data_IF_684406325882
#
_entry.id   IF_684406325882
#
_cell.length_a   1.000
_cell.length_b   1.000
_cell.length_c   1.000
_cell.angle_alpha   90.00
_cell.angle_beta   90.00
_cell.angle_gamma   90.00
#
_symmetry.space_group_name_H-M   'P 1'
#
loop_
_entity.id
_entity.type
_entity.pdbx_description
1 polymer ?
#
# COMPACT_ATOMS: atom_id res chain seq x y z
N UNK A 1 28.06 -64.68 37.22
CA UNK A 1 28.19 -62.99 37.36
C UNK A 1 28.03 -62.27 35.92
N UNK A 2 28.61 -63.17 34.63
CA UNK A 2 28.43 -62.48 33.37
C UNK A 2 27.30 -62.18 32.68
N UNK A 3 26.47 -62.60 33.48
CA UNK A 3 24.81 -62.38 32.78
C UNK A 3 24.13 -60.50 33.31
N UNK A 4 24.53 -60.56 34.32
CA UNK A 4 24.26 -59.13 34.88
C UNK A 4 24.88 -58.14 34.58
N UNK A 5 26.16 -58.12 33.73
CA UNK A 5 26.84 -57.06 33.01
C UNK A 5 26.40 -56.74 32.23
N UNK A 6 25.74 -57.78 31.15
CA UNK A 6 25.26 -57.62 29.55
C UNK A 6 23.90 -56.90 29.69
N UNK A 7 22.91 -57.32 30.66
CA UNK A 7 21.82 -56.53 31.14
C UNK A 7 21.76 -54.74 30.98
N UNK A 8 22.86 -54.76 32.51
CA UNK A 8 22.97 -53.44 32.65
C UNK A 8 23.66 -52.51 31.42
N UNK A 9 24.66 -53.02 30.69
CA UNK A 9 25.10 -52.44 29.16
C UNK A 9 24.25 -52.32 28.53
N UNK A 10 23.26 -52.78 28.14
CA UNK A 10 22.05 -53.11 27.35
C UNK A 10 20.76 -52.10 27.37
N UNK A 11 20.64 -52.03 29.05
CA UNK A 11 19.65 -50.75 29.28
C UNK A 11 20.58 -49.38 29.54
N UNK A 12 21.58 -49.13 29.55
CA UNK A 12 22.25 -48.17 29.27
C UNK A 12 22.91 -47.80 27.59
N UNK A 13 22.79 -48.74 27.40
CA UNK A 13 22.72 -48.14 25.34
C UNK A 13 21.17 -48.04 25.01
N UNK A 14 20.05 -47.99 25.39
CA UNK A 14 18.70 -48.20 25.23
C UNK A 14 18.40 -46.52 25.78
N UNK A 15 18.81 -46.22 27.25
CA UNK A 15 18.73 -45.35 27.59
C UNK A 15 19.16 -44.00 26.91
N UNK A 16 20.70 -44.27 26.42
CA UNK A 16 21.26 -43.06 25.68
C UNK A 16 20.84 -43.20 23.88
N UNK A 17 20.52 -43.70 23.52
CA UNK A 17 19.91 -44.17 22.51
C UNK A 17 17.90 -43.16 22.21
N UNK A 18 17.80 -43.40 23.47
CA UNK A 18 16.33 -42.68 24.16
C UNK A 18 16.73 -40.78 24.27
N UNK A 19 17.46 -40.59 24.75
CA UNK A 19 17.93 -39.46 24.56
C UNK A 19 18.12 -38.51 24.17
N UNK A 20 18.92 -39.79 23.01
CA UNK A 20 19.65 -38.81 21.86
C UNK A 20 18.58 -38.77 20.83
N UNK A 21 17.70 -39.37 20.61
CA UNK A 21 16.35 -38.95 20.21
C UNK A 21 15.30 -38.02 20.45
N UNK A 22 15.43 -38.38 22.16
CA UNK A 22 14.65 -37.32 22.88
C UNK A 22 14.77 -35.38 22.25
N UNK A 23 15.84 -35.19 22.41
CA UNK A 23 17.02 -34.38 21.85
C UNK A 23 16.65 -33.51 20.53
N UNK A 24 16.63 -34.52 19.57
CA UNK A 24 16.09 -33.75 18.36
C UNK A 24 14.79 -33.92 18.39
N UNK A 25 13.84 -33.86 18.39
CA UNK A 25 12.74 -33.99 18.47
C UNK A 25 12.74 -32.50 19.47
N UNK A 26 12.86 -32.07 20.33
CA UNK A 26 13.02 -30.84 21.29
C UNK A 26 13.51 -29.84 20.37
N UNK A 27 14.69 -30.15 19.40
CA UNK A 27 15.09 -28.86 18.72
C UNK A 27 14.86 -28.09 17.56
N UNK A 28 13.48 -29.44 16.74
CA UNK A 28 13.07 -29.12 15.67
C UNK A 28 11.67 -28.33 16.28
N UNK A 29 11.34 -28.40 17.08
CA UNK A 29 9.48 -27.68 17.88
C UNK A 29 10.70 -26.28 18.22
N UNK A 30 12.05 -26.21 18.90
CA UNK A 30 11.99 -24.67 19.02
C UNK A 30 12.75 -23.92 17.82
N UNK A 31 12.87 -24.64 16.99
CA UNK A 31 13.26 -24.01 15.85
C UNK A 31 12.26 -23.28 14.89
N UNK A 32 11.57 -24.63 14.97
CA UNK A 32 9.93 -23.90 14.01
C UNK A 32 9.49 -22.55 15.40
N UNK A 33 9.12 -22.64 16.17
CA UNK A 33 8.83 -22.06 17.47
C UNK A 33 9.69 -20.35 16.94
N UNK A 34 11.04 -20.01 16.55
CA UNK A 34 11.62 -19.26 16.24
C UNK A 34 11.20 -18.78 15.19
N UNK A 35 11.05 -19.97 13.94
CA UNK A 35 11.09 -18.90 12.81
C UNK A 35 9.58 -19.19 12.40
N UNK A 36 9.00 -19.32 13.19
CA UNK A 36 7.35 -19.12 12.75
C UNK A 36 6.90 -17.56 12.70
N UNK A 37 7.06 -16.85 13.95
CA UNK A 37 6.87 -15.21 13.86
C UNK A 37 7.67 -14.61 12.70
N UNK A 38 8.54 -15.04 12.33
CA UNK A 38 9.04 -13.66 10.98
C UNK A 38 8.57 -14.57 9.87
N UNK A 39 8.08 -15.66 9.78
CA UNK A 39 7.53 -16.10 8.64
C UNK A 39 6.31 -15.49 8.34
N UNK A 40 5.44 -15.63 9.55
CA UNK A 40 4.16 -14.32 9.91
C UNK A 40 4.23 -12.95 9.81
N UNK A 41 5.30 -12.39 9.95
CA UNK A 41 5.93 -10.80 9.52
C UNK A 41 6.06 -10.61 7.95
N UNK A 42 6.81 -11.90 7.61
CA UNK A 42 7.20 -11.14 6.16
C UNK A 42 5.84 -11.56 5.18
N UNK A 43 4.95 -12.71 5.64
CA UNK A 43 3.76 -12.81 5.00
C UNK A 43 2.60 -11.77 5.02
N UNK A 44 2.65 -11.26 6.51
CA UNK A 44 1.78 -9.51 6.50
C UNK A 44 2.55 -8.55 5.34
N UNK A 45 3.65 -8.40 5.57
CA UNK A 45 4.42 -7.35 4.37
C UNK A 45 4.15 -7.93 3.07
N UNK A 46 4.38 -9.35 2.52
CA UNK A 46 3.57 -9.36 1.16
C UNK A 46 2.37 -9.37 0.96
N UNK A 47 1.53 -9.39 1.70
CA UNK A 47 0.41 -9.39 1.42
C UNK A 47 -0.20 -7.63 1.60
N UNK A 48 0.40 -7.14 2.27
CA UNK A 48 -0.04 -5.71 2.61
C UNK A 48 0.69 -4.86 0.47
N UNK A 49 1.66 -5.49 0.22
CA UNK A 49 2.52 -5.03 -0.67
C UNK A 49 1.46 -5.52 -1.91
N UNK A 50 0.93 -6.30 -1.86
CA UNK A 50 0.27 -7.23 -3.08
C UNK A 50 -1.60 -6.40 -3.44
N UNK A 51 -1.87 -6.40 -2.01
CA UNK A 51 -2.93 -5.06 -1.63
C UNK A 51 -2.95 -3.69 -2.28
N UNK A 52 -1.96 -3.17 -2.26
CA UNK A 52 -0.99 -1.87 -2.80
C UNK A 52 -1.19 -2.02 -3.80
N UNK A 53 -0.39 -2.28 -4.76
CA UNK A 53 0.14 -2.42 -6.21
C UNK A 53 -1.37 -2.94 -6.84
N UNK A 54 -1.81 -3.79 -6.42
CA UNK A 54 -3.70 -4.10 -7.17
C UNK A 54 -4.34 -3.12 -6.87
N UNK A 55 -4.51 -2.35 -5.88
CA UNK A 55 -4.93 -0.71 -5.85
C UNK A 55 -4.62 0.46 -6.44
N UNK A 56 -2.84 0.42 -6.26
CA UNK A 56 -2.63 1.20 -7.55
C UNK A 56 -2.69 1.10 -9.02
N UNK A 57 -2.80 -0.08 -9.22
CA UNK A 57 -2.87 -0.30 -10.57
C UNK A 57 -4.49 -0.20 -11.39
N UNK A 58 -5.16 -0.44 -10.29
CA UNK A 58 -6.79 0.09 -10.07
C UNK A 58 -7.32 1.70 -10.55
N UNK A 59 -6.18 2.52 -9.60
CA UNK A 59 -6.00 3.80 -9.24
C UNK A 59 -5.71 4.74 -10.75
N UNK A 60 -4.26 3.84 -11.00
CA UNK A 60 -3.79 4.57 -12.35
C UNK A 60 -5.07 4.32 -13.66
N UNK A 61 -5.89 3.57 -13.60
CA UNK A 61 -6.68 3.42 -14.27
C UNK A 61 -8.41 4.40 -14.54
N UNK A 62 -8.44 4.32 -12.80
CA UNK A 62 -9.54 5.35 -13.01
C UNK A 62 -9.16 6.86 -12.70
N UNK A 63 -8.48 7.22 -12.06
CA UNK A 63 -7.61 8.79 -12.00
C UNK A 63 -7.88 9.33 -13.43
N UNK A 64 -7.46 9.05 -14.39
CA UNK A 64 -7.15 9.53 -15.27
C UNK A 64 -8.71 9.71 -16.38
N UNK A 65 -9.23 9.03 -15.92
CA UNK A 65 -10.96 8.75 -16.53
C UNK A 65 -11.85 10.09 -15.68
N UNK A 66 -11.58 9.69 -14.64
CA UNK A 66 -12.24 10.51 -13.45
C UNK A 66 -11.67 12.11 -13.99
N UNK A 67 -10.74 12.67 -14.14
CA UNK A 67 -10.48 13.43 -14.40
C UNK A 67 -10.61 14.10 -15.66
N UNK A 68 -10.93 13.59 -16.17
CA UNK A 68 -10.98 13.92 -18.12
C UNK A 68 -12.63 14.30 -18.02
N UNK A 69 -13.21 13.64 -17.50
CA UNK A 69 -14.58 13.27 -17.20
C UNK A 69 -15.25 14.29 -16.48
N UNK A 70 -14.98 14.64 -14.97
CA UNK A 70 -15.23 15.61 -14.38
C UNK A 70 -14.50 16.82 -14.00
N UNK A 71 -13.30 17.32 -14.74
CA UNK A 71 -12.06 17.80 -14.45
C UNK A 71 -12.55 19.19 -15.43
N UNK A 72 -13.20 18.77 -16.53
CA UNK A 72 -13.83 19.39 -17.58
C UNK A 72 -14.89 20.18 -17.51
N UNK A 73 -15.01 21.32 -16.14
CA UNK A 73 -16.38 22.06 -16.20
C UNK A 73 -17.34 22.68 -17.41
N UNK A 74 -18.26 22.49 -17.71
CA UNK A 74 -19.52 22.83 -18.35
C UNK A 74 -19.03 24.26 -18.03
N UNK A 75 -18.84 25.12 -19.12
CA UNK A 75 -19.11 26.70 -19.22
C UNK A 75 -20.25 27.58 -18.47
N UNK A 76 -19.49 28.06 -17.49
CA UNK A 76 -20.40 28.85 -16.12
C UNK A 76 -20.27 28.83 -14.95
N UNK A 77 -20.17 27.88 -14.14
CA UNK A 77 -19.55 27.35 -13.19
C UNK A 77 -18.00 27.47 -12.22
N UNK A 78 -17.33 28.63 -12.13
CA UNK A 78 -15.95 28.78 -11.64
C UNK A 78 -15.56 28.06 -10.20
N UNK A 79 -16.37 27.23 -9.85
CA UNK A 79 -15.58 26.89 -8.51
C UNK A 79 -14.59 25.56 -8.83
N UNK A 80 -13.81 25.79 -8.86
CA UNK A 80 -12.28 25.00 -8.80
C UNK A 80 -12.41 23.26 -7.77
N UNK A 81 -13.10 24.27 -6.88
CA UNK A 81 -13.17 22.98 -5.18
C UNK A 81 -14.52 22.57 -5.88
N UNK A 82 -15.36 22.77 -6.91
CA UNK A 82 -16.38 21.89 -7.28
C UNK A 82 -15.64 20.63 -8.11
N UNK A 83 -15.11 21.19 -9.12
CA UNK A 83 -14.76 20.13 -10.20
C UNK A 83 -13.78 19.13 -9.11
N UNK A 84 -12.66 19.49 -8.00
CA UNK A 84 -11.84 18.81 -7.25
C UNK A 84 -12.99 17.80 -6.61
N UNK A 85 -13.89 17.93 -6.10
CA UNK A 85 -14.89 17.00 -5.38
C UNK A 85 -15.53 16.37 -6.38
N UNK A 86 -16.01 16.39 -7.14
CA UNK A 86 -16.99 15.73 -8.39
C UNK A 86 -15.33 14.80 -8.91
N UNK A 87 -14.14 14.74 -8.91
CA UNK A 87 -13.22 14.42 -9.39
C UNK A 87 -12.68 13.43 -8.14
N UNK A 88 -12.69 13.88 -6.53
CA UNK A 88 -12.71 13.05 -5.28
C UNK A 88 -13.46 11.92 -5.51
N UNK A 89 -15.01 11.98 -5.44
CA UNK A 89 -15.93 11.13 -4.98
C UNK A 89 -16.06 9.88 -6.07
N UNK A 90 -15.96 10.80 -7.31
CA UNK A 90 -15.78 9.63 -8.38
C UNK A 90 -14.84 8.85 -8.66
N UNK A 91 -13.61 8.53 -7.47
CA UNK A 91 -12.35 8.33 -7.59
C UNK A 91 -12.86 6.77 -7.11
N UNK A 92 -13.49 8.11 -5.36
CA UNK A 92 -13.52 6.70 -4.59
C UNK A 92 -14.79 6.28 -4.62
N UNK A 93 -15.53 6.21 -5.30
CA UNK A 93 -16.93 5.21 -5.86
C UNK A 93 -16.67 3.99 -6.85
N UNK A 94 -15.50 4.83 -7.56
CA UNK A 94 -15.00 3.45 -8.37
C UNK A 94 -13.70 2.92 -7.51
N UNK A 95 -12.84 3.61 -6.49
CA UNK A 95 -11.71 2.07 -6.03
C UNK A 95 -13.12 1.63 -5.22
N UNK A 96 -14.32 1.74 -4.47
CA UNK A 96 -15.46 0.69 -3.88
C UNK A 96 -14.52 0.64 -2.59
N UNK A 97 -13.44 0.98 -1.70
CA UNK A 97 -12.68 0.74 -0.57
C UNK A 97 -13.64 0.42 0.46
N UNK A 98 -12.73 -0.67 1.34
CA UNK A 98 -13.32 -0.88 2.77
C UNK A 98 -13.01 0.22 3.56
N UNK A 99 -12.58 1.60 3.28
CA UNK A 99 -12.00 2.50 4.63
C UNK A 99 -10.84 2.43 4.71
N UNK A 100 -10.01 1.32 4.05
CA UNK A 100 -8.61 1.21 4.16
C UNK A 100 -8.19 2.34 2.89
N UNK A 101 -8.68 3.33 2.55
CA UNK A 101 -7.99 3.71 1.16
C UNK A 101 -8.64 5.34 1.63
N UNK A 102 -7.89 6.24 1.12
CA UNK A 102 -8.04 7.38 1.23
C UNK A 102 -7.56 8.27 -0.42
N UNK A 103 -8.39 9.38 -1.07
CA UNK A 103 -8.42 9.62 -1.77
C UNK A 103 -8.01 11.67 -1.69
N UNK A 104 -6.66 11.91 -2.24
CA UNK A 104 -6.78 13.38 -2.19
C UNK A 104 -6.55 13.75 -3.66
N UNK A 105 -6.98 14.62 -3.72
CA UNK A 105 -7.14 15.37 -4.66
C UNK A 105 -6.92 17.32 -5.19
N UNK A 106 -6.06 17.49 -5.69
CA UNK A 106 -5.68 18.88 -5.81
C UNK A 106 -5.76 19.76 -7.18
N UNK A 107 -5.83 20.50 -7.51
CA UNK A 107 -5.92 21.27 -8.32
C UNK A 107 -5.34 22.18 -8.60
N UNK A 108 -4.65 22.32 -9.85
CA UNK A 108 -3.60 24.10 -9.75
C UNK A 108 -3.48 24.34 -11.24
N UNK A 109 -4.02 25.61 -11.82
CA UNK A 109 -3.98 26.18 -12.79
C UNK A 109 -2.45 26.77 -12.99
N UNK A 110 -2.16 26.04 -14.40
CA UNK A 110 -1.20 26.68 -14.71
C UNK A 110 -1.09 27.99 -15.57
N UNK A 111 0.07 28.58 -14.93
CA UNK A 111 -0.09 30.00 -15.74
C UNK A 111 1.01 29.98 -16.57
N UNK A 112 1.46 29.77 -18.38
CA UNK A 112 2.49 30.45 -19.22
C UNK A 112 2.77 31.72 -19.04
N UNK A 113 4.00 32.25 -17.93
CA UNK A 113 4.06 33.26 -18.40
C UNK A 113 4.99 33.29 -19.54
N UNK A 114 5.00 33.79 -20.23
CA UNK A 114 5.44 34.34 -21.81
C UNK A 114 6.48 35.48 -21.23
N UNK A 115 7.80 35.12 -22.09
CA UNK A 115 8.63 36.31 -21.98
C UNK A 115 8.33 37.10 -22.16
N UNK A 116 8.45 37.99 -21.68
CA UNK A 116 8.25 39.94 -21.41
C UNK A 116 7.94 40.56 -23.06
N UNK A 117 7.40 40.58 -23.43
CA UNK A 117 7.47 41.43 -24.75
C UNK A 117 6.21 41.46 -25.59
N UNK A 118 5.78 40.05 -25.62
CA UNK A 118 4.32 40.05 -26.92
C UNK A 118 2.97 40.45 -25.66
N UNK A 119 2.34 41.04 -26.03
CA UNK A 119 1.43 41.96 -25.32
C UNK A 119 -0.13 40.93 -25.43
N UNK A 120 0.41 39.79 -25.32
CA UNK A 120 -0.74 38.75 -25.85
C UNK A 120 -0.77 37.79 -24.71
N UNK A 121 -1.54 37.53 -23.51
CA UNK A 121 -1.07 36.70 -22.37
C UNK A 121 -2.07 35.65 -22.95
N UNK A 122 -2.22 34.65 -23.54
CA UNK A 122 -3.26 33.31 -23.70
C UNK A 122 -2.81 33.06 -22.06
N UNK A 123 -4.06 33.33 -21.49
CA UNK A 123 -4.34 32.51 -19.89
C UNK A 123 -4.63 30.97 -20.48
N UNK A 124 -3.41 30.53 -20.38
CA UNK A 124 -3.11 29.33 -20.09
C UNK A 124 -4.68 28.29 -19.22
N UNK A 125 -5.61 28.08 -19.86
CA UNK A 125 -6.89 27.19 -19.54
C UNK A 125 -6.15 25.54 -18.82
N UNK A 126 -4.95 25.39 -19.01
CA UNK A 126 -4.48 24.25 -18.53
C UNK A 126 -4.67 23.95 -16.95
N UNK A 127 -5.36 23.31 -16.29
CA UNK A 127 -5.61 22.88 -15.02
C UNK A 127 -4.73 21.41 -14.85
N UNK A 128 -3.56 21.38 -13.93
CA UNK A 128 -2.96 20.31 -13.40
C UNK A 128 -3.79 19.93 -11.94
N UNK A 129 -4.24 18.60 -12.26
CA UNK A 129 -4.85 17.32 -11.40
C UNK A 129 -4.18 16.88 -10.21
N UNK A 130 -3.70 16.99 -9.00
CA UNK A 130 -2.59 15.90 -8.47
C UNK A 130 -3.40 15.35 -7.64
N UNK A 131 -3.34 13.93 -7.87
CA UNK A 131 -3.92 12.82 -7.48
C UNK A 131 -3.17 11.91 -6.26
N UNK A 132 -3.68 12.21 -5.33
CA UNK A 132 -2.96 11.28 -3.98
C UNK A 132 -3.69 10.18 -3.64
N UNK A 133 -3.33 8.82 -3.72
CA UNK A 133 -3.89 7.36 -3.29
C UNK A 133 -3.12 7.38 -1.73
N UNK A 134 -3.61 7.32 -0.94
CA UNK A 134 -3.06 6.61 0.80
C UNK A 134 -3.85 5.39 0.99
N UNK A 135 -3.24 4.18 1.58
CA UNK A 135 -3.32 3.08 2.15
C UNK A 135 -3.03 2.98 3.21
N UNK A 136 -3.57 2.45 4.05
CA UNK A 136 -3.13 1.91 5.33
C UNK A 136 -2.65 0.81 5.90
N UNK A 137 -1.86 0.15 5.65
CA UNK A 137 -1.60 -1.42 5.89
C UNK A 137 -2.33 -1.93 7.08
N UNK A 138 -2.62 -3.30 6.83
CA UNK A 138 -3.57 -4.24 7.79
C UNK A 138 -2.05 -5.05 8.45
N UNK A 139 -2.01 -5.25 10.04
CA UNK A 139 -3.38 -4.94 10.73
C UNK A 139 -2.95 -2.92 11.00
N UNK A 140 -3.52 -1.98 11.40
CA UNK A 140 -3.50 -1.14 11.69
C UNK A 140 -2.90 -0.77 13.04
N UNK A 141 -2.54 -1.72 14.06
CA UNK A 141 -2.06 -1.76 15.36
C UNK A 141 -1.38 -2.98 15.26
N UNK A 142 -0.27 -3.12 14.94
CA UNK A 142 0.62 -3.80 15.48
C UNK A 142 0.94 -3.53 17.17
N UNK A 143 0.75 -4.85 18.27
CA UNK A 143 1.72 -4.51 19.55
C UNK A 143 2.14 -5.52 19.55
N UNK A 144 3.18 -6.05 20.04
CA UNK A 144 4.01 -7.32 19.46
C UNK A 144 4.99 -7.53 21.19
N UNK A 145 4.31 -8.47 22.39
CA UNK A 145 4.82 -7.71 23.53
C UNK A 145 4.63 -6.75 24.70
N UNK A 146 3.68 -6.00 24.34
CA UNK A 146 3.04 -4.49 24.69
C UNK A 146 3.87 -3.43 24.08
N UNK A 147 4.50 -4.12 23.09
CA UNK A 147 5.48 -2.49 22.36
C UNK A 147 4.88 -2.48 21.26
N UNK A 148 4.44 -1.00 21.03
CA UNK A 148 3.46 -0.82 19.83
C UNK A 148 4.23 -0.46 18.69
N UNK A 149 4.31 -1.01 17.68
CA UNK A 149 5.25 -0.95 16.59
C UNK A 149 4.68 0.74 15.51
N UNK A 150 4.57 1.54 16.38
CA UNK A 150 4.52 2.73 15.83
C UNK A 150 2.85 3.41 15.25
N UNK A 151 3.08 4.56 14.46
CA UNK A 151 2.15 4.66 13.68
C UNK A 151 1.76 3.48 12.62
N UNK A 152 1.13 3.63 11.52
CA UNK A 152 1.26 2.43 10.63
C UNK A 152 1.77 3.06 9.52
N UNK A 153 2.66 3.21 8.52
CA UNK A 153 3.12 3.53 7.76
C UNK A 153 2.25 3.45 6.52
N UNK A 154 1.66 4.95 5.97
CA UNK A 154 1.02 4.68 4.95
C UNK A 154 1.56 4.78 3.76
N UNK A 155 1.10 3.96 2.77
CA UNK A 155 1.63 3.81 1.32
C UNK A 155 1.39 5.00 0.72
N UNK A 156 1.70 5.51 -0.03
CA UNK A 156 1.08 6.72 -0.88
C UNK A 156 1.42 6.46 -1.92
N UNK A 157 0.77 6.58 -3.02
CA UNK A 157 0.86 6.60 -4.62
C UNK A 157 0.60 8.12 -4.99
N UNK A 158 1.19 9.02 -5.48
CA UNK A 158 0.78 10.33 -6.57
C UNK A 158 0.66 9.95 -8.44
N UNK A 159 0.05 10.51 -8.84
CA UNK A 159 -0.48 10.94 -10.00
C UNK A 159 -0.83 12.43 -10.47
N UNK A 160 -0.25 12.90 -11.32
CA UNK A 160 -0.76 14.48 -11.97
C UNK A 160 -1.10 14.52 -13.20
N UNK A 161 -1.96 14.72 -13.45
CA UNK A 161 -3.01 14.76 -15.27
C UNK A 161 -2.96 16.39 -15.51
N UNK A 162 -2.63 17.04 -16.73
CA UNK A 162 -2.84 18.17 -17.39
C UNK A 162 -3.89 18.03 -17.98
N UNK A 163 -5.34 19.05 -18.03
CA UNK A 163 -6.29 18.98 -18.77
C UNK A 163 -6.76 20.68 -19.02
N UNK A 164 -6.70 20.16 -20.24
CA UNK A 164 -7.36 21.68 -20.71
C UNK A 164 -8.67 22.20 -20.68
N UNK A 165 -9.66 23.03 -20.16
CA UNK A 165 -10.62 23.38 -20.08
C UNK A 165 -11.67 23.02 -21.09
N UNK A 166 -11.17 23.76 -21.89
CA UNK A 166 -11.50 23.90 -23.40
C UNK A 166 -11.76 22.58 -24.23
N UNK A 167 -10.57 21.87 -24.42
CA UNK A 167 -10.92 20.31 -24.91
C UNK A 167 -10.50 19.59 -24.05
N UNK A 168 -11.38 18.29 -24.28
CA UNK A 168 -11.26 16.90 -23.36
C UNK A 168 -10.11 16.37 -23.84
N UNK A 169 -9.46 15.74 -23.11
CA UNK A 169 -8.07 15.33 -23.31
C UNK A 169 -7.08 15.44 -22.14
N UNK A 170 -6.21 14.23 -22.22
CA UNK A 170 -5.13 14.39 -20.70
C UNK A 170 -3.62 14.60 -21.99
N UNK A 171 -3.13 15.57 -21.51
CA UNK A 171 -1.96 16.59 -22.27
C UNK A 171 -0.88 15.29 -21.04
N UNK A 172 0.05 14.82 -21.29
CA UNK A 172 0.57 14.19 -20.13
C UNK A 172 2.15 15.05 -20.18
#
# INVERSE_FOLDING_TARGET
MRGRKAAVDQSMEMCMAYEALAGEEGQMSVELAATLPVVLVVALIILNLMRFVGACAQFDRVAPNAVVSQGVSPPGEQVESGAVGRVTSCIEDAMRGDGSYSVEVRASSIAFVGEEGSGFSIGSNLTRYTCTFRMRPWPSGLSIAGIGLGPPIALEHTRSYVVDRFKPGVVI
#
